data_IF_547399806595
#
_entry.id   IF_547399806595
#
_cell.length_a   1.000
_cell.length_b   1.000
_cell.length_c   1.000
_cell.angle_alpha   90.00
_cell.angle_beta   90.00
_cell.angle_gamma   90.00
#
_symmetry.space_group_name_H-M   'P 1'
#
loop_
_entity.id
_entity.type
_entity.pdbx_description
1 polymer ?
#
# COMPACT_ATOMS: atom_id res chain seq x y z
N UNK A 1 24.61 27.08 -25.71
CA UNK A 1 24.36 25.72 -25.59
C UNK A 1 24.21 25.54 -24.00
N UNK A 2 22.38 25.38 -24.19
CA UNK A 2 22.02 24.92 -22.80
C UNK A 2 21.87 23.83 -22.12
N UNK A 3 22.82 23.86 -20.49
CA UNK A 3 22.95 23.24 -20.21
C UNK A 3 21.37 22.47 -19.56
N UNK A 4 21.05 21.25 -19.92
CA UNK A 4 19.62 20.95 -19.16
C UNK A 4 19.76 20.04 -18.05
N UNK A 5 20.10 21.40 -17.00
CA UNK A 5 19.91 20.69 -15.48
C UNK A 5 18.64 20.06 -15.38
N UNK A 6 18.35 18.46 -15.48
CA UNK A 6 17.70 17.91 -14.65
C UNK A 6 17.55 18.06 -12.97
N UNK A 7 16.29 19.44 -12.91
CA UNK A 7 16.42 19.59 -11.72
C UNK A 7 15.44 18.66 -10.48
N UNK A 8 16.10 17.73 -10.06
CA UNK A 8 15.26 16.25 -9.45
C UNK A 8 15.58 17.03 -7.86
N UNK A 9 14.25 17.98 -7.24
CA UNK A 9 13.72 18.39 -6.22
C UNK A 9 13.52 17.18 -5.09
N UNK A 10 15.13 16.88 -4.52
CA UNK A 10 14.78 15.70 -3.37
C UNK A 10 14.01 16.22 -2.18
N UNK A 11 12.64 15.87 -1.68
CA UNK A 11 12.63 16.34 -0.37
C UNK A 11 12.44 15.47 0.61
N UNK A 12 13.42 15.56 1.28
CA UNK A 12 13.99 15.00 2.60
C UNK A 12 13.52 15.49 4.16
N UNK A 13 12.53 14.33 4.32
CA UNK A 13 12.43 14.69 5.72
C UNK A 13 12.55 13.97 6.90
N UNK A 14 14.02 12.82 6.66
CA UNK A 14 14.68 12.13 7.12
C UNK A 14 16.45 12.90 6.86
N UNK A 15 17.34 12.88 8.04
CA UNK A 15 18.59 12.87 7.88
C UNK A 15 19.47 11.76 7.11
N UNK A 16 20.09 12.50 6.14
CA UNK A 16 20.67 11.38 5.72
C UNK A 16 21.95 11.00 5.96
N UNK A 17 22.08 10.17 6.45
CA UNK A 17 23.52 10.01 7.11
C UNK A 17 24.46 9.02 5.85
N UNK A 18 25.96 9.62 5.98
CA UNK A 18 26.82 9.55 5.02
C UNK A 18 27.03 7.92 5.36
N UNK A 19 27.62 6.82 4.19
CA UNK A 19 27.86 5.71 4.78
C UNK A 19 29.15 5.41 5.10
N UNK A 20 29.98 6.08 5.08
CA UNK A 20 31.71 6.20 5.37
C UNK A 20 32.07 6.84 6.50
N UNK A 21 31.57 7.62 6.65
CA UNK A 21 31.70 8.13 8.60
C UNK A 21 30.31 7.59 9.26
N UNK A 22 29.32 7.30 9.03
CA UNK A 22 28.28 6.87 9.93
C UNK A 22 27.47 8.44 10.34
N UNK A 23 27.85 9.30 10.25
CA UNK A 23 27.45 10.79 10.57
C UNK A 23 26.53 11.29 9.54
N UNK A 24 25.65 12.64 10.07
CA UNK A 24 24.98 13.75 9.10
C UNK A 24 26.18 13.59 7.91
N UNK A 25 25.21 13.77 6.84
CA UNK A 25 26.51 14.25 5.50
C UNK A 25 26.62 15.66 5.62
N UNK A 26 27.85 15.92 5.11
CA UNK A 26 28.05 17.44 5.22
C UNK A 26 28.27 17.45 3.50
N UNK A 27 27.93 18.86 3.08
CA UNK A 27 28.26 19.24 1.63
C UNK A 27 28.01 17.84 0.95
N UNK A 28 27.05 17.03 0.08
CA UNK A 28 26.05 16.37 0.23
C UNK A 28 27.05 15.76 -1.37
N UNK A 29 27.71 14.39 -1.65
CA UNK A 29 27.96 14.15 -3.35
C UNK A 29 26.93 13.22 -3.60
N UNK A 30 26.64 12.90 -4.71
CA UNK A 30 25.55 11.36 -4.73
C UNK A 30 26.58 10.74 -6.19
N UNK A 31 26.32 9.97 -5.94
CA UNK A 31 27.01 8.72 -7.16
C UNK A 31 25.54 8.63 -8.22
N UNK A 32 26.02 7.92 -9.52
CA UNK A 32 24.84 8.04 -10.07
C UNK A 32 23.90 6.80 -10.10
N UNK A 33 23.63 5.89 -9.07
CA UNK A 33 23.13 5.16 -8.73
C UNK A 33 22.41 5.79 -7.62
N UNK A 34 22.40 7.61 -6.71
CA UNK A 34 21.75 7.87 -5.95
C UNK A 34 22.40 7.73 -4.42
N UNK A 35 23.12 7.28 -4.74
CA UNK A 35 23.85 7.02 -3.19
C UNK A 35 24.68 8.08 -2.54
N UNK A 36 24.57 8.91 -1.45
CA UNK A 36 24.73 9.82 -0.85
C UNK A 36 25.70 10.27 0.33
N UNK A 37 26.84 10.59 0.05
CA UNK A 37 27.98 10.67 0.83
C UNK A 37 28.46 12.47 1.19
N UNK A 38 29.44 12.13 2.53
CA UNK A 38 29.78 13.60 2.47
C UNK A 38 31.39 13.77 1.25
N UNK A 39 31.12 15.09 0.84
CA UNK A 39 32.34 15.31 -0.03
C UNK A 39 33.86 15.55 0.56
N UNK A 40 34.15 15.60 1.54
CA UNK A 40 34.92 15.12 1.91
C UNK A 40 35.56 13.85 2.20
N UNK A 41 34.59 12.71 2.77
CA UNK A 41 34.44 11.44 2.96
C UNK A 41 34.85 10.90 1.39
N UNK A 42 33.85 11.49 0.77
CA UNK A 42 33.88 10.70 -0.93
C UNK A 42 35.22 10.63 -1.58
N UNK A 43 36.58 12.06 -1.01
CA UNK A 43 37.25 12.44 -1.66
C UNK A 43 37.95 11.55 -1.30
N UNK A 44 38.61 11.34 0.00
CA UNK A 44 39.29 10.37 0.97
C UNK A 44 39.03 9.43 0.68
N UNK A 45 38.25 8.39 0.04
CA UNK A 45 37.65 7.23 -0.24
C UNK A 45 38.28 7.22 -1.90
N UNK A 46 38.15 7.59 -2.73
CA UNK A 46 38.20 8.27 -4.33
C UNK A 46 40.20 7.94 -4.56
N UNK A 47 40.39 8.42 -3.23
CA UNK A 47 42.22 8.09 -3.11
C UNK A 47 42.83 6.76 -3.19
N UNK A 48 41.69 5.94 -2.51
CA UNK A 48 41.86 4.33 -2.50
C UNK A 48 41.40 3.46 -3.43
N UNK A 49 40.19 3.56 -4.04
CA UNK A 49 39.45 3.07 -4.87
C UNK A 49 38.51 4.01 -5.68
N UNK A 50 38.20 4.03 -7.10
CA UNK A 50 37.32 4.18 -7.87
C UNK A 50 36.16 4.10 -8.19
N UNK A 51 35.33 3.37 -7.06
CA UNK A 51 33.72 2.85 -6.90
C UNK A 51 33.46 3.58 -5.92
N UNK A 52 32.04 3.70 -5.85
CA UNK A 52 31.08 3.85 -5.21
C UNK A 52 31.44 2.70 -3.64
N UNK A 53 31.09 3.45 -2.61
CA UNK A 53 31.26 2.29 -1.58
C UNK A 53 29.57 1.51 -1.19
N UNK A 54 28.97 1.99 -1.62
CA UNK A 54 27.94 1.62 -1.52
C UNK A 54 27.40 0.26 -2.59
N UNK A 55 27.27 0.81 -3.94
CA UNK A 55 26.82 0.09 -5.22
C UNK A 55 28.49 -0.72 -5.46
N UNK A 56 29.40 -0.28 -5.25
CA UNK A 56 30.30 -0.43 -6.19
C UNK A 56 30.83 -0.39 -7.55
N UNK A 57 29.50 0.46 -8.35
CA UNK A 57 29.92 1.29 -9.34
C UNK A 57 30.84 2.13 -10.29
N UNK A 58 31.66 1.99 -10.51
CA UNK A 58 32.77 2.77 -11.02
C UNK A 58 32.36 4.34 -11.08
N UNK A 59 33.45 5.12 -10.76
CA UNK A 59 33.56 6.63 -10.68
C UNK A 59 34.41 7.08 -11.38
N UNK A 60 33.73 8.13 -12.42
CA UNK A 60 35.16 8.01 -13.31
C UNK A 60 34.62 9.70 -14.01
N UNK A 61 35.64 10.03 -15.24
CA UNK A 61 35.37 11.69 -15.64
C UNK A 61 33.84 11.91 -16.82
N UNK A 62 33.68 10.59 -17.00
CA UNK A 62 32.28 10.00 -17.75
C UNK A 62 31.09 10.19 -16.34
N UNK A 63 31.18 9.48 -15.36
CA UNK A 63 30.00 9.15 -14.43
C UNK A 63 30.95 9.76 -13.30
N UNK A 64 30.77 11.04 -12.77
CA UNK A 64 31.20 11.88 -11.54
C UNK A 64 30.16 11.86 -10.61
N UNK A 65 31.28 11.69 -8.95
CA UNK A 65 30.00 12.09 -8.13
C UNK A 65 29.45 13.80 -8.53
N UNK A 66 28.44 13.93 -8.24
CA UNK A 66 27.50 15.47 -8.47
C UNK A 66 27.54 15.74 -6.87
N UNK A 67 27.39 17.14 -6.89
CA UNK A 67 26.42 18.30 -5.66
C UNK A 67 25.60 18.09 -5.59
N UNK A 68 24.40 18.04 -4.20
CA UNK A 68 23.37 18.23 -4.46
C UNK A 68 23.33 19.42 -4.32
N UNK A 69 22.64 20.79 -5.00
CA UNK A 69 22.05 21.88 -4.63
C UNK A 69 21.06 21.94 -4.03
N UNK A 70 21.43 22.57 -2.61
CA UNK A 70 20.88 22.80 -1.99
C UNK A 70 20.18 21.99 -0.79
N UNK A 71 21.57 20.82 -0.98
CA UNK A 71 22.05 20.21 0.61
C UNK A 71 22.72 21.14 1.16
N UNK A 72 21.95 21.12 2.28
CA UNK A 72 23.02 22.30 3.41
C UNK A 72 24.31 22.20 3.55
N UNK A 73 25.42 23.00 2.75
CA UNK A 73 26.88 23.20 3.26
C UNK A 73 26.79 23.88 4.83
N UNK A 74 26.98 22.44 5.45
CA UNK A 74 27.11 22.71 6.88
C UNK A 74 28.71 23.13 7.06
N UNK A 75 29.30 23.83 6.22
CA UNK A 75 30.26 24.66 6.35
C UNK A 75 30.40 25.98 7.24
N UNK A 76 30.14 26.21 8.05
CA UNK A 76 29.85 27.12 9.06
C UNK A 76 29.35 28.91 8.24
N UNK A 77 27.98 28.29 7.51
CA UNK A 77 27.51 29.11 7.19
C UNK A 77 26.41 30.26 8.37
N UNK A 78 26.83 31.24 8.65
CA UNK A 78 26.92 31.92 9.99
C UNK A 78 25.07 32.37 9.39
N UNK A 79 24.46 31.34 9.69
CA UNK A 79 22.80 31.65 9.47
C UNK A 79 21.84 31.99 10.64
N UNK A 80 21.78 33.34 10.47
CA UNK A 80 21.56 33.65 11.39
C UNK A 80 20.09 33.05 12.95
N UNK A 81 20.71 32.85 13.71
CA UNK A 81 19.12 32.23 14.68
C UNK A 81 18.10 32.55 14.15
N UNK A 82 17.21 33.28 13.77
CA UNK A 82 16.33 33.23 13.19
C UNK A 82 15.72 32.92 12.12
N UNK A 83 16.90 32.96 10.81
CA UNK A 83 16.75 32.45 9.40
C UNK A 83 16.32 30.63 9.79
N UNK A 84 16.96 30.07 10.78
CA UNK A 84 17.19 28.88 10.59
C UNK A 84 15.81 28.44 11.79
N UNK A 85 15.13 29.14 12.56
CA UNK A 85 14.05 29.06 12.91
C UNK A 85 13.12 28.99 12.14
N UNK A 86 13.59 30.17 11.31
CA UNK A 86 12.19 30.47 9.86
C UNK A 86 11.87 28.80 9.16
N UNK A 87 13.25 28.58 9.08
CA UNK A 87 13.33 27.55 7.95
C UNK A 87 12.77 25.79 8.85
N UNK A 88 12.73 25.69 9.85
CA UNK A 88 12.44 25.14 11.05
C UNK A 88 10.69 25.05 10.57
N UNK A 89 10.50 26.01 11.40
CA UNK A 89 8.79 26.66 11.00
C UNK A 89 8.27 26.12 9.44
N UNK A 90 8.96 26.82 8.76
CA UNK A 90 8.17 26.72 7.50
C UNK A 90 8.27 25.07 6.86
N UNK A 91 9.29 24.70 7.48
CA UNK A 91 9.94 22.60 7.19
C UNK A 91 8.38 21.91 7.93
N UNK A 92 8.07 22.49 9.37
CA UNK A 92 7.06 21.82 10.11
C UNK A 92 5.50 22.44 10.03
N UNK A 93 5.57 23.32 8.91
CA UNK A 93 4.20 23.52 8.79
C UNK A 93 3.80 22.84 7.02
N UNK A 94 4.76 22.70 6.33
CA UNK A 94 4.68 21.64 5.35
C UNK A 94 4.44 20.16 5.21
N UNK A 95 5.57 19.85 6.02
CA UNK A 95 4.95 18.36 6.75
C UNK A 95 3.61 18.49 7.47
N UNK A 96 3.08 19.19 8.28
CA UNK A 96 1.90 19.28 8.77
C UNK A 96 0.67 19.16 7.27
N UNK A 97 0.57 20.40 6.99
CA UNK A 97 -0.15 20.25 5.79
C UNK A 97 -0.13 18.52 5.19
N UNK A 98 0.58 18.08 4.50
CA UNK A 98 1.10 16.85 3.98
C UNK A 98 0.00 15.82 4.48
N UNK A 99 0.60 15.97 5.94
CA UNK A 99 -0.15 15.24 6.81
C UNK A 99 -1.71 15.48 6.92
N UNK A 100 -2.40 16.63 6.48
CA UNK A 100 -3.66 16.79 6.87
C UNK A 100 -4.41 16.50 6.08
N UNK A 101 -4.18 17.06 4.55
CA UNK A 101 -4.07 16.31 2.95
C UNK A 101 -4.88 14.86 3.26
N UNK A 102 -3.54 14.36 3.76
CA UNK A 102 -3.50 12.72 3.88
C UNK A 102 -4.87 12.28 4.69
N UNK A 103 -5.00 13.02 5.60
CA UNK A 103 -5.99 12.52 6.82
C UNK A 103 -7.54 13.09 6.22
N UNK A 104 -7.56 13.72 5.67
CA UNK A 104 -8.80 14.55 4.96
C UNK A 104 -8.60 13.10 3.56
N UNK A 105 -8.02 13.08 3.25
CA UNK A 105 -8.08 12.00 1.72
C UNK A 105 -8.98 10.52 2.56
N UNK A 106 -8.57 9.88 3.25
CA UNK A 106 -8.34 9.07 4.05
C UNK A 106 -10.31 9.15 4.94
N UNK A 107 -10.25 10.11 5.31
CA UNK A 107 -11.75 10.56 5.56
C UNK A 107 -12.81 10.57 4.87
N UNK A 108 -12.42 11.10 3.81
CA UNK A 108 -13.08 10.98 2.24
C UNK A 108 -13.50 9.64 1.87
N UNK A 109 -12.84 9.10 1.70
CA UNK A 109 -12.61 8.11 1.63
C UNK A 109 -13.46 6.69 2.18
N UNK A 110 -13.33 7.05 3.87
CA UNK A 110 -14.10 6.04 3.99
C UNK A 110 -15.55 6.51 4.38
N UNK A 111 -16.13 7.57 4.09
CA UNK A 111 -17.48 8.14 3.84
C UNK A 111 -17.68 7.66 2.77
N UNK A 112 -17.57 7.88 1.58
CA UNK A 112 -17.27 7.11 0.48
C UNK A 112 -17.82 5.40 0.53
N UNK A 113 -16.71 4.81 1.18
CA UNK A 113 -16.78 3.30 1.62
C UNK A 113 -18.13 2.91 2.71
N UNK A 114 -18.11 3.84 3.34
CA UNK A 114 -19.63 3.21 4.47
C UNK A 114 -20.75 3.78 3.40
N UNK A 115 -20.78 4.92 2.99
CA UNK A 115 -21.82 4.46 1.43
C UNK A 115 -22.20 4.00 1.07
N UNK A 116 -21.16 3.37 0.21
CA UNK A 116 -21.59 2.16 -0.99
C UNK A 116 -21.63 1.14 -0.06
N UNK A 117 -21.22 0.90 0.93
CA UNK A 117 -21.56 -0.47 2.22
C UNK A 117 -23.07 -0.14 2.39
N UNK A 118 -23.41 0.71 2.70
CA UNK A 118 -25.18 1.14 3.31
C UNK A 118 -25.86 0.71 1.85
N UNK A 119 -25.35 1.16 0.74
CA UNK A 119 -26.26 1.17 -0.53
C UNK A 119 -26.42 -0.39 -0.75
N UNK A 120 -24.92 -1.16 -0.99
CA UNK A 120 -25.18 -2.61 -1.16
C UNK A 120 -25.74 -3.18 -0.11
N UNK A 121 -25.70 -3.04 1.35
CA UNK A 121 -26.38 -3.34 2.00
C UNK A 121 -28.24 -3.46 2.26
N UNK A 122 -28.41 -2.33 1.71
CA UNK A 122 -30.14 -2.15 1.22
C UNK A 122 -30.21 -3.18 -0.06
N UNK A 123 -29.37 -2.73 -1.36
CA UNK A 123 -30.00 -3.91 -1.96
C UNK A 123 -29.53 -5.28 -2.20
N UNK A 124 -29.27 -5.78 -0.76
CA UNK A 124 -28.98 -7.26 -0.72
C UNK A 124 -30.69 -7.52 0.20
N UNK A 125 -30.58 -6.24 1.26
CA UNK A 125 -31.58 -6.34 1.78
C UNK A 125 -32.98 -6.74 0.69
N UNK A 126 -33.01 -6.20 0.18
CA UNK A 126 -34.26 -5.82 -0.93
C UNK A 126 -34.37 -7.28 -1.75
N UNK A 127 -33.50 -7.99 -2.55
CA UNK A 127 -33.03 -9.02 -3.08
C UNK A 127 -33.43 -10.16 -1.92
N UNK A 128 -33.25 -9.97 -1.37
CA UNK A 128 -33.28 -11.18 0.10
C UNK A 128 -35.19 -10.91 0.29
N UNK A 129 -35.54 -9.89 0.44
CA UNK A 129 -37.08 -9.72 0.63
C UNK A 129 -38.07 -10.59 -0.17
N UNK A 130 -38.70 -10.90 0.39
CA UNK A 130 -39.91 -12.62 -0.59
C UNK A 130 -40.62 -11.95 -0.94
N UNK A 131 -40.65 -10.29 -1.17
CA UNK A 131 -42.11 -9.95 -1.91
C UNK A 131 -41.50 -9.36 -3.29
N UNK A 132 -40.73 -9.32 -3.82
CA UNK A 132 -40.49 -9.45 -5.26
C UNK A 132 -40.31 -9.75 -6.23
N UNK A 133 -41.41 -11.30 -5.86
CA UNK A 133 -41.57 -12.39 -6.96
C UNK A 133 -43.31 -11.87 -7.02
N UNK A 134 -43.51 -11.23 -6.90
CA UNK A 134 -44.80 -10.89 -7.32
C UNK A 134 -45.92 -9.65 -7.34
N UNK A 135 -44.90 -9.34 -7.76
CA UNK A 135 -45.10 -8.17 -8.83
C UNK A 135 -45.05 -7.73 -10.15
N UNK A 136 -44.82 -8.44 -10.93
CA UNK A 136 -44.77 -8.89 -11.84
C UNK A 136 -45.50 -10.16 -12.60
N UNK A 137 -46.96 -9.83 -13.25
CA UNK A 137 -48.37 -10.51 -13.47
C UNK A 137 -48.95 -11.69 -12.45
N UNK A 138 -50.06 -11.00 -12.03
CA UNK A 138 -51.00 -12.00 -12.24
C UNK A 138 -51.73 -12.05 -13.32
N UNK A 139 -51.25 -13.81 -14.05
CA UNK A 139 -51.52 -14.71 -14.39
C UNK A 139 -51.61 -15.59 -13.50
N UNK A 140 -53.20 -15.99 -13.21
CA UNK A 140 -53.12 -17.26 -12.52
C UNK A 140 -53.07 -18.74 -13.05
N UNK A 141 -51.73 -19.47 -12.25
CA UNK A 141 -51.07 -20.37 -12.38
C UNK A 141 -50.75 -20.83 -11.20
N UNK A 142 -52.06 -20.83 -10.47
CA UNK A 142 -52.13 -22.17 -9.34
C UNK A 142 -51.18 -23.18 -10.04
N UNK A 143 -49.78 -23.49 -9.30
CA UNK A 143 -48.86 -24.35 -9.23
C UNK A 143 -50.00 -25.40 -8.41
N UNK A 144 -49.87 -26.33 -9.49
CA UNK A 144 -50.43 -27.60 -9.20
C UNK A 144 -50.02 -28.44 -8.36
N UNK A 145 -50.89 -28.70 -7.21
CA UNK A 145 -50.50 -29.34 -5.60
C UNK A 145 -49.71 -30.67 -6.14
N UNK A 146 -49.64 -31.24 -6.97
CA UNK A 146 -49.77 -32.26 -7.50
C UNK A 146 -48.19 -32.27 -8.16
N UNK A 147 -47.25 -31.10 -8.59
CA UNK A 147 -45.94 -30.77 -8.66
C UNK A 147 -45.23 -30.42 -7.53
N UNK A 148 -45.74 -29.72 -6.47
CA UNK A 148 -45.46 -29.63 -5.24
C UNK A 148 -45.55 -30.63 -4.19
N UNK A 149 -46.39 -31.53 -4.41
CA UNK A 149 -46.42 -33.25 -3.91
C UNK A 149 -45.06 -33.69 -4.35
N UNK A 150 -44.96 -33.45 -5.48
CA UNK A 150 -43.88 -34.56 -6.31
C UNK A 150 -42.66 -34.10 -5.74
N UNK A 151 -42.08 -32.36 -5.47
CA UNK A 151 -40.82 -32.23 -5.26
C UNK A 151 -40.77 -32.40 -3.75
N UNK A 152 -41.82 -32.59 -2.86
CA UNK A 152 -41.61 -32.69 -1.49
C UNK A 152 -40.58 -34.53 -1.18
N UNK A 153 -41.41 -35.15 -1.95
CA UNK A 153 -41.23 -36.39 -2.12
C UNK A 153 -40.08 -36.76 -2.86
N UNK A 154 -39.40 -36.14 -3.94
CA UNK A 154 -38.54 -35.61 -4.16
C UNK A 154 -37.17 -35.32 -3.36
N UNK A 155 -37.70 -34.46 -2.62
CA UNK A 155 -36.40 -33.94 -1.51
C UNK A 155 -36.88 -34.68 -0.23
N UNK A 156 -37.57 -35.62 0.34
CA UNK A 156 -37.64 -36.66 1.13
C UNK A 156 -37.07 -37.84 0.40
N UNK A 157 -36.80 -37.92 -0.86
CA UNK A 157 -36.30 -38.96 -0.88
C UNK A 157 -34.79 -38.76 -1.09
N UNK A 158 -34.01 -38.00 -1.31
CA UNK A 158 -33.21 -37.15 -1.31
C UNK A 158 -32.36 -37.32 0.33
N UNK A 159 -32.81 -36.42 1.13
CA UNK A 159 -32.65 -36.38 2.31
C UNK A 159 -32.57 -38.15 3.25
N UNK A 160 -33.35 -39.10 2.77
CA UNK A 160 -33.32 -40.43 3.25
C UNK A 160 -32.01 -40.95 2.52
N UNK A 161 -31.72 -40.70 1.74
CA UNK A 161 -30.42 -41.23 1.09
C UNK A 161 -28.81 -40.66 1.42
N UNK A 162 -29.32 -39.41 2.13
CA UNK A 162 -28.14 -38.28 2.21
C UNK A 162 -27.80 -39.08 4.13
N UNK A 163 -29.30 -39.79 4.70
CA UNK A 163 -28.72 -40.07 6.24
C UNK A 163 -28.74 -41.74 6.11
N UNK A 164 -28.33 -42.37 4.69
CA UNK A 164 -28.36 -43.50 4.85
C UNK A 164 -26.60 -43.08 4.84
N UNK A 165 -26.31 -42.59 3.81
CA UNK A 165 -25.15 -43.08 3.15
C UNK A 165 -24.16 -42.19 3.94
N UNK A 166 -24.90 -41.39 5.36
CA UNK A 166 -23.83 -41.35 6.81
C UNK A 166 -23.73 -42.04 7.36
N UNK A 167 -25.29 -43.36 7.52
CA UNK A 167 -25.07 -44.56 8.33
C UNK A 167 -23.62 -44.93 7.77
N UNK A 168 -23.58 -45.63 6.56
CA UNK A 168 -23.14 -46.61 6.26
C UNK A 168 -21.63 -46.15 6.07
N UNK A 169 -21.41 -44.38 6.37
CA UNK A 169 -20.26 -43.94 6.05
C UNK A 169 -19.53 -44.55 7.50
N UNK A 170 -20.55 -44.23 8.64
CA UNK A 170 -20.19 -44.20 9.87
C UNK A 170 -19.81 -46.05 10.20
N UNK A 171 -20.55 -46.48 9.66
CA UNK A 171 -20.39 -48.24 9.64
C UNK A 171 -19.19 -48.72 9.31
N UNK A 172 -18.62 -47.88 8.17
CA UNK A 172 -17.65 -48.20 7.44
C UNK A 172 -16.24 -48.17 8.61
N UNK A 173 -16.66 -46.44 9.01
CA UNK A 173 -15.50 -46.07 9.69
C UNK A 173 -15.25 -47.25 11.27
N UNK A 174 -16.39 -47.43 12.09
CA UNK A 174 -16.66 -48.49 13.06
C UNK A 174 -16.17 -49.73 12.18
N UNK A 175 -16.08 -50.41 11.45
CA UNK A 175 -15.68 -51.48 10.59
C UNK A 175 -14.17 -51.67 10.33
N UNK A 176 -13.46 -50.15 10.05
CA UNK A 176 -12.26 -50.04 10.33
C UNK A 176 -11.29 -50.16 11.21
N UNK A 177 -11.96 -49.50 12.24
CA UNK A 177 -11.44 -49.51 13.76
C UNK A 177 -11.84 -50.49 14.24
N UNK A 178 -11.92 -51.73 13.67
CA UNK A 178 -12.05 -53.20 14.47
C UNK A 178 -11.37 -54.27 14.03
N UNK A 179 -10.33 -53.87 13.02
CA UNK A 179 -9.53 -54.75 12.38
C UNK A 179 -8.09 -54.05 12.52
#
# INVERSE_FOLDING_TARGET
>A
MALNFQTSTLSLTLPISCQICLGKVKQPVICANHHVFCSSCMEMWLKKTSQCPTCRVPITAENPCREIIGGTNEGDHHDSPSTRKCLRKTRGELLLREYEEEIEGFIRENEELKTTNQSLESQLKTALDPCSVNAVQTEDKNIDPCVVEEWMNKLRAATNVCDQVKQDTDRLKEASNLC
#
